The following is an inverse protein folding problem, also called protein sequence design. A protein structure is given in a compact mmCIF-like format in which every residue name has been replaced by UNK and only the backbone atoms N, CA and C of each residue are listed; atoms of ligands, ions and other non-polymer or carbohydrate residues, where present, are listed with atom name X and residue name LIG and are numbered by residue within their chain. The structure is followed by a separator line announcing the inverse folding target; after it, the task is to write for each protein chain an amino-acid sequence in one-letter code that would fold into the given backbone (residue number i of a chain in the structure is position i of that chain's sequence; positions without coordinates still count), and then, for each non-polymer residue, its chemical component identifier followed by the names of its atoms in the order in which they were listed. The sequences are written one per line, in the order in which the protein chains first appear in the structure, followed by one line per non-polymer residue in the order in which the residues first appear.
data_IF_325403775764
#
_entry.id   IF_325403775764
#
_cell.length_a   1.000
_cell.length_b   1.000
_cell.length_c   1.000
_cell.angle_alpha   90.00
_cell.angle_beta   90.00
_cell.angle_gamma   90.00
#
_symmetry.space_group_name_H-M   'P 1'
#
loop_
_entity.id
_entity.type
_entity.pdbx_description
1 polymer ?
#
# COMPACT_ATOMS: atom_id res chain seq x y z
N UNK A 1 17.58 5.79 16.45
CA UNK A 1 16.53 6.25 15.29
C UNK A 1 17.57 7.19 14.88
N UNK A 2 18.02 7.15 13.22
CA UNK A 2 18.89 8.37 12.86
C UNK A 2 17.24 9.44 12.91
N UNK A 3 17.65 10.65 13.18
CA UNK A 3 16.82 11.74 13.00
C UNK A 3 16.20 11.84 11.48
N UNK A 4 15.15 11.69 10.87
CA UNK A 4 14.45 12.12 9.74
C UNK A 4 14.54 13.58 9.95
N UNK A 5 15.20 14.34 8.61
CA UNK A 5 14.79 16.07 8.77
C UNK A 5 14.41 16.28 7.34
N UNK A 6 13.68 16.91 8.00
CA UNK A 6 12.92 17.92 6.56
C UNK A 6 13.26 19.05 6.41
N UNK A 7 14.01 19.78 4.95
CA UNK A 7 14.74 20.57 4.84
C UNK A 7 13.79 21.37 3.47
N UNK A 8 13.17 21.49 3.35
CA UNK A 8 12.13 22.23 2.48
C UNK A 8 10.95 21.85 2.34
N UNK A 9 10.36 23.17 2.29
CA UNK A 9 8.41 23.30 2.33
C UNK A 9 8.14 23.03 0.84
N UNK A 10 7.47 21.37 0.98
CA UNK A 10 6.93 21.41 -0.20
C UNK A 10 5.32 20.78 -0.04
N UNK A 11 4.56 20.73 -1.07
CA UNK A 11 3.33 20.42 -0.83
C UNK A 11 3.44 19.93 -2.45
N UNK A 12 2.30 18.21 -2.06
CA UNK A 12 2.06 17.36 -3.59
C UNK A 12 0.78 16.97 -3.07
N UNK A 13 0.12 16.69 -3.94
CA UNK A 13 -1.41 16.61 -4.32
C UNK A 13 -1.91 14.88 -4.29
N UNK A 14 -2.36 14.24 -4.34
CA UNK A 14 -2.54 12.78 -4.57
C UNK A 14 -3.71 13.00 -5.59
N UNK A 15 -4.46 14.03 -5.75
CA UNK A 15 -5.50 14.13 -6.89
C UNK A 15 -4.47 14.48 -8.35
N UNK A 16 -3.33 14.86 -8.11
CA UNK A 16 -2.61 15.10 -9.51
C UNK A 16 -1.06 14.39 -9.15
N UNK A 17 -0.88 13.22 -8.80
CA UNK A 17 -0.12 12.11 -8.69
C UNK A 17 1.14 12.16 -9.36
N UNK A 18 2.37 12.27 -9.02
CA UNK A 18 3.56 11.98 -9.49
C UNK A 18 3.45 10.66 -10.62
N UNK A 19 2.80 9.80 -9.92
CA UNK A 19 2.96 8.08 -10.49
C UNK A 19 1.69 7.67 -10.45
N UNK A 20 1.15 7.24 -11.54
CA UNK A 20 -0.22 6.26 -11.16
C UNK A 20 0.07 5.08 -11.67
N UNK A 21 0.09 3.95 -10.49
CA UNK A 21 -0.21 2.71 -10.70
C UNK A 21 -1.70 2.16 -10.88
N UNK A 22 -2.16 1.55 -12.30
CA UNK A 22 -3.54 0.59 -11.76
C UNK A 22 -3.74 -0.82 -12.57
N UNK A 23 -3.14 -1.82 -11.41
CA UNK A 23 -3.74 -3.30 -11.81
C UNK A 23 -4.70 -3.32 -11.75
N UNK A 24 -5.47 -4.40 -11.84
CA UNK A 24 -6.86 -4.69 -11.33
C UNK A 24 -7.25 -4.50 -9.95
N UNK A 25 -8.34 -3.68 -9.75
CA UNK A 25 -8.97 -3.19 -8.60
C UNK A 25 -8.02 -2.68 -7.39
N UNK A 26 -7.14 -1.65 -8.27
CA UNK A 26 -5.95 -1.37 -7.49
C UNK A 26 -5.60 -0.01 -7.88
N UNK A 27 -5.97 1.03 -7.14
CA UNK A 27 -5.44 2.56 -7.44
C UNK A 27 -4.40 2.66 -6.32
N UNK A 28 -2.99 2.98 -7.12
CA UNK A 28 -2.01 3.55 -5.98
C UNK A 28 -1.31 5.05 -6.85
N UNK A 29 -1.40 6.13 -6.01
CA UNK A 29 -1.26 7.37 -6.26
C UNK A 29 -0.08 7.42 -5.61
N UNK A 30 0.92 7.88 -5.98
CA UNK A 30 2.22 8.46 -5.55
C UNK A 30 2.87 9.94 -5.90
N UNK A 31 3.52 10.40 -4.30
CA UNK A 31 3.71 11.57 -4.75
C UNK A 31 5.33 11.76 -3.96
N UNK A 32 6.38 12.77 -4.47
CA UNK A 32 7.63 12.39 -4.04
C UNK A 32 7.73 13.51 -3.28
N UNK A 33 8.13 13.91 -2.17
CA UNK A 33 8.62 14.71 -1.38
C UNK A 33 10.41 14.83 -0.81
N UNK A 34 10.97 15.22 -1.79
CA UNK A 34 12.29 15.10 -1.66
C UNK A 34 12.51 13.74 -1.73
N UNK A 35 13.21 13.24 -0.15
CA UNK A 35 13.37 12.03 -0.01
C UNK A 35 12.45 11.07 0.78
N UNK A 36 11.31 11.51 0.32
CA UNK A 36 10.10 10.93 0.80
C UNK A 36 8.84 10.37 0.06
N UNK A 37 8.53 9.35 0.16
CA UNK A 37 7.70 8.87 -0.96
C UNK A 37 6.31 8.79 -0.21
N UNK A 38 5.15 9.34 -0.53
CA UNK A 38 4.16 8.88 0.23
C UNK A 38 3.15 8.46 -1.01
N UNK A 39 2.35 7.21 -0.56
CA UNK A 39 1.27 6.71 -1.67
C UNK A 39 -0.16 6.95 -1.31
N UNK A 40 -0.93 6.84 -1.87
CA UNK A 40 -2.18 6.63 -1.69
C UNK A 40 -2.90 5.35 -2.42
N UNK A 41 -3.43 4.47 -1.54
CA UNK A 41 -3.52 3.41 -1.61
C UNK A 41 -5.09 2.72 -1.94
N UNK A 42 -5.99 2.45 -2.87
CA UNK A 42 -7.21 2.22 -3.23
C UNK A 42 -7.40 1.19 -3.31
N UNK A 43 -7.53 0.25 -2.63
CA UNK A 43 -8.32 -1.63 -3.18
C UNK A 43 -10.07 -1.33 -3.17
N UNK A 44 -10.49 -1.74 -4.20
CA UNK A 44 -11.43 -1.73 -4.38
C UNK A 44 -12.18 -3.53 -3.87
N UNK A 45 -13.69 -3.63 -3.28
CA UNK A 45 -14.57 -4.84 -2.88
C UNK A 45 -14.09 -5.79 -3.92
N UNK A 46 -13.78 -6.95 -2.92
CA UNK A 46 -13.11 -8.21 -3.78
C UNK A 46 -11.83 -8.06 -4.35
N UNK A 47 -10.79 -6.98 -3.77
CA UNK A 47 -9.50 -7.43 -4.34
C UNK A 47 -9.19 -7.85 -3.20
N UNK A 48 -8.08 -8.57 -3.75
CA UNK A 48 -6.96 -9.68 -3.46
C UNK A 48 -5.54 -9.75 -3.57
N UNK A 49 -4.33 -9.50 -2.87
CA UNK A 49 -3.38 -8.91 -3.26
C UNK A 49 -2.59 -10.20 -4.07
N UNK A 50 -3.22 -11.60 -3.90
CA UNK A 50 -2.94 -12.72 -4.78
C UNK A 50 -3.48 -12.91 -5.93
N UNK A 51 -4.96 -12.18 -6.33
CA UNK A 51 -5.43 -11.78 -7.78
C UNK A 51 -4.92 -10.78 -8.18
N UNK A 52 -4.60 -9.74 -7.38
CA UNK A 52 -4.26 -8.73 -8.27
C UNK A 52 -3.07 -7.97 -8.47
N UNK A 53 -2.32 -8.25 -7.70
CA UNK A 53 -1.24 -7.83 -7.35
C UNK A 53 -0.10 -8.90 -8.04
N UNK A 54 -0.17 -10.01 -7.42
CA UNK A 54 0.69 -10.89 -7.70
C UNK A 54 0.99 -11.69 -9.59
N UNK A 55 0.28 -11.24 -10.10
CA UNK A 55 0.24 -11.34 -11.50
C UNK A 55 1.32 -9.99 -11.91
N UNK A 56 1.15 -9.09 -11.37
CA UNK A 56 2.46 -7.90 -11.91
C UNK A 56 3.50 -7.90 -11.07
N UNK A 57 4.27 -8.17 -10.29
CA UNK A 57 5.00 -8.54 -9.17
C UNK A 57 6.21 -9.64 -9.41
N UNK A 58 4.93 -10.76 -10.13
CA UNK A 58 5.46 -12.00 -9.81
C UNK A 58 6.04 -12.73 -8.80
N UNK A 59 5.54 -12.73 -7.54
CA UNK A 59 6.23 -13.62 -6.24
C UNK A 59 4.51 -14.24 -5.48
N UNK A 60 4.98 -15.48 -4.85
CA UNK A 60 4.28 -15.70 -4.03
C UNK A 60 3.10 -15.39 -3.53
N UNK A 61 3.66 -14.70 -2.71
CA UNK A 61 3.33 -13.45 -1.58
C UNK A 61 3.36 -11.89 -2.21
N UNK A 62 3.34 -11.14 -0.74
CA UNK A 62 3.43 -9.59 -1.08
C UNK A 62 5.32 -9.91 -0.26
N UNK A 63 5.91 -9.04 -0.90
CA UNK A 63 7.21 -8.69 -0.43
C UNK A 63 7.64 -7.50 0.36
N UNK A 64 7.09 -6.58 0.33
CA UNK A 64 7.24 -5.59 0.46
C UNK A 64 7.00 -5.43 2.42
N UNK A 65 7.28 -4.22 2.86
CA UNK A 65 7.58 -3.99 4.14
C UNK A 65 6.57 -3.03 4.04
N UNK A 66 5.42 -2.49 5.13
CA UNK A 66 4.28 -1.85 4.93
C UNK A 66 4.36 -0.66 5.89
N UNK A 67 4.17 0.28 6.04
CA UNK A 67 3.90 1.30 7.13
C UNK A 67 2.88 2.33 6.70
N UNK A 68 1.34 2.03 7.25
CA UNK A 68 0.32 3.16 6.63
C UNK A 68 -0.33 3.49 7.78
N UNK A 69 -1.45 3.97 7.51
CA UNK A 69 -2.87 4.61 7.81
C UNK A 69 -4.11 4.10 7.23
N UNK A 70 -5.00 3.41 7.46
CA UNK A 70 -6.02 3.10 6.93
C UNK A 70 -7.24 4.65 7.06
N UNK A 71 -7.39 5.42 5.84
CA UNK A 71 -8.49 5.92 5.96
C UNK A 71 -9.82 5.65 6.06
N UNK A 72 -10.12 5.18 5.52
CA UNK A 72 -11.73 4.06 5.19
C UNK A 72 -11.73 2.88 4.75
N UNK A 73 -12.92 2.09 4.92
CA UNK A 73 -12.71 0.38 4.82
C UNK A 73 -11.96 0.03 5.51
N UNK A 74 -12.05 -1.69 5.18
CA UNK A 74 -11.48 -2.35 5.98
C UNK A 74 -10.48 -3.11 5.27
N UNK A 75 -9.48 -4.01 5.58
CA UNK A 75 -7.89 -4.90 5.05
C UNK A 75 -8.35 -5.95 6.12
N UNK A 76 -8.15 -6.89 5.70
CA UNK A 76 -7.79 -8.05 6.09
C UNK A 76 -6.04 -8.63 5.59
N UNK A 77 -5.48 -9.46 6.82
CA UNK A 77 -4.12 -9.51 6.16
C UNK A 77 -4.05 -10.98 6.96
N UNK A 78 -3.17 -11.53 5.45
CA UNK A 78 -2.54 -12.80 6.48
C UNK A 78 -1.00 -13.39 6.14
N UNK A 79 -0.23 -13.26 7.15
CA UNK A 79 1.01 -14.20 6.95
C UNK A 79 1.63 -15.31 6.37
N UNK A 80 2.16 -15.65 5.78
CA UNK A 80 2.27 -17.22 5.26
C UNK A 80 2.62 -18.27 6.52
N UNK A 81 2.95 -18.10 7.64
CA UNK A 81 2.85 -18.65 8.88
C UNK A 81 1.61 -18.65 9.54
N UNK A 82 0.45 -18.07 8.74
CA UNK A 82 -1.02 -17.78 9.49
C UNK A 82 -1.49 -16.88 10.32
N UNK A 83 -0.65 -15.81 10.58
CA UNK A 83 -1.07 -14.77 11.61
C UNK A 83 -1.81 -13.54 10.59
N UNK A 84 -2.98 -13.60 11.65
CA UNK A 84 -3.98 -12.85 10.74
C UNK A 84 -4.45 -11.68 11.75
N UNK A 85 -4.62 -10.11 10.80
CA UNK A 85 -5.03 -8.87 11.33
C UNK A 85 -6.00 -8.66 10.86
N UNK A 86 -6.76 -7.70 11.08
CA UNK A 86 -7.54 -6.90 10.78
C UNK A 86 -7.18 -5.95 10.67
N UNK A 87 -7.14 -4.41 9.93
CA UNK A 87 -7.31 -3.51 9.93
C UNK A 87 -8.81 -2.54 9.31
N UNK A 88 -8.54 -1.39 10.14
CA UNK A 88 -10.12 -0.44 10.07
C UNK A 88 -10.06 0.76 9.96
N UNK A 89 -10.68 1.58 9.36
CA UNK A 89 -10.19 2.85 9.43
C UNK A 89 -9.90 3.68 10.72
N UNK A 90 -9.12 4.52 10.76
CA UNK A 90 -8.35 5.30 11.62
C UNK A 90 -6.96 4.14 12.48
N UNK A 91 -7.03 2.63 11.65
CA UNK A 91 -5.69 2.42 12.26
C UNK A 91 -4.45 2.74 11.47
N UNK A 92 -3.47 2.31 12.23
CA UNK A 92 -2.02 2.58 12.03
C UNK A 92 -1.43 1.18 11.96
N UNK A 93 -0.91 0.77 10.55
CA UNK A 93 -0.19 -0.64 10.89
C UNK A 93 1.11 -0.82 10.09
N UNK A 94 1.56 -1.70 10.69
CA UNK A 94 2.76 -2.27 10.13
C UNK A 94 2.36 -3.97 9.52
N UNK A 95 3.37 -4.56 8.23
CA UNK A 95 2.75 -5.75 7.92
C UNK A 95 4.30 -6.15 7.34
N UNK A 96 4.89 -7.10 7.84
CA UNK A 96 5.86 -7.73 7.44
C UNK A 96 5.59 -8.50 5.90
N UNK A 97 7.17 -8.60 5.15
CA UNK A 97 7.50 -9.06 3.66
C UNK A 97 6.50 -10.75 4.53
N UNK A 98 6.10 -11.39 3.90
CA UNK A 98 5.16 -13.03 3.60
C UNK A 98 3.70 -13.03 3.62
N UNK A 99 3.18 -12.06 3.43
CA UNK A 99 1.67 -11.82 3.11
C UNK A 99 0.94 -11.99 2.01
N UNK A 100 -0.68 -12.61 2.38
CA UNK A 100 -1.44 -11.84 1.39
C UNK A 100 -2.89 -10.82 2.11
N UNK A 101 -3.24 -10.04 1.08
CA UNK A 101 -4.27 -9.35 2.13
C UNK A 101 -5.39 -9.04 1.07
N UNK A 102 -6.38 -8.82 1.69
CA UNK A 102 -8.18 -8.61 1.01
C UNK A 102 -9.21 -7.63 1.59
N UNK A 103 -9.54 -6.74 0.76
CA UNK A 103 -10.01 -6.09 1.06
C UNK A 103 -11.47 -6.84 1.92
N UNK A 104 -11.91 -5.99 3.04
CA UNK A 104 -13.11 -6.60 3.87
C UNK A 104 -14.73 -5.81 3.24
N UNK A 105 -15.33 -6.78 2.94
CA UNK A 105 -16.61 -6.09 2.90
C UNK A 105 -16.69 -5.28 1.70
N UNK A 106 -17.74 -4.72 1.68
CA UNK A 106 -18.06 -3.70 0.21
C UNK A 106 -17.78 -2.64 0.12
N UNK A 107 -16.55 -2.06 1.07
CA UNK A 107 -16.25 -0.45 1.14
C UNK A 107 -15.11 -0.67 0.33
N UNK A 108 -14.67 0.05 0.33
CA UNK A 108 -13.07 0.06 -0.72
C UNK A 108 -12.23 0.90 0.46
N UNK A 109 -10.83 -0.41 0.89
CA UNK A 109 -10.21 -0.06 1.37
C UNK A 109 -8.89 1.42 1.08
N UNK A 110 -9.54 2.19 1.83
CA UNK A 110 -8.06 3.46 1.43
C UNK A 110 -6.92 3.73 2.34
N UNK A 111 -5.90 3.58 1.89
CA UNK A 111 -4.81 3.64 2.95
C UNK A 111 -3.85 4.71 2.31
N UNK A 112 -2.58 5.28 3.31
CA UNK A 112 -1.94 6.15 3.19
C UNK A 112 -0.72 5.31 3.59
N UNK A 113 0.26 5.52 2.36
CA UNK A 113 1.83 4.03 2.55
C UNK A 113 2.77 4.93 2.47
N UNK A 114 3.85 4.86 3.67
CA UNK A 114 4.71 5.50 3.63
C UNK A 114 6.18 4.33 3.29
N UNK A 115 6.22 3.45 3.51
CA UNK A 115 7.18 2.58 3.40
C UNK A 115 7.03 1.73 2.10
N UNK A 116 5.88 1.37 2.04
CA UNK A 116 5.78 0.55 0.47
C UNK A 116 5.72 1.24 -1.36
N UNK A 117 5.01 2.89 -0.97
CA UNK A 117 5.04 3.59 -2.12
C UNK A 117 5.57 3.59 -3.00
N UNK A 118 7.53 3.52 -2.61
CA UNK A 118 8.42 3.35 -4.17
C UNK A 118 8.00 2.76 -4.56
N UNK A 119 7.51 1.14 -4.34
CA UNK A 119 7.85 0.16 -5.17
C UNK A 119 6.63 -1.01 -4.91
N UNK A 120 5.10 -0.67 -4.55
CA UNK A 120 4.50 -1.34 -4.43
C UNK A 120 3.82 -1.66 -5.53
N UNK A 121 3.18 -2.53 -6.43
CA UNK A 121 2.82 -2.38 -7.87
C UNK A 121 3.91 -2.11 -9.26
N UNK A 122 4.99 -2.42 -8.61
CA UNK A 122 5.58 -2.31 -9.99
C UNK A 122 5.95 -3.82 -10.48
N UNK A 123 6.23 -4.12 -11.86
CA UNK A 123 7.08 -4.97 -11.88
C UNK A 123 8.35 -5.39 -11.80
N UNK A 124 8.82 -6.32 -12.15
CA UNK A 124 10.10 -6.64 -11.91
C UNK A 124 11.30 -5.96 -12.74
N UNK A 125 12.11 -5.32 -12.57
CA UNK A 125 13.75 -4.55 -13.20
C UNK A 125 12.95 -3.10 -13.89
N UNK A 126 11.70 -2.73 -13.19
CA UNK A 126 11.52 -0.84 -13.58
C UNK A 126 11.45 -0.35 -12.55
#
# INVERSE_FOLDING_TARGET
MPTNVVTTLAVKSHNTPDEKRRPDKTEVDVVNLGDYTVGRFTFSPGWRWSDCIKPVVQTESCQNNHVGYCVSGALNVETTNGTRISISAGDSYTIPPGHDAWVDGDEAFVGIEFLSAAVFAKAPGT
#
